data_IF_830407047061
#
_entry.id   IF_830407047061
#
_cell.length_a   1.000
_cell.length_b   1.000
_cell.length_c   1.000
_cell.angle_alpha   90.00
_cell.angle_beta   90.00
_cell.angle_gamma   90.00
#
_symmetry.space_group_name_H-M   'P 1'
#
loop_
_entity.id
_entity.type
_entity.pdbx_description
1 polymer ?
#
# COMPACT_ATOMS: atom_id res chain seq x y z
N UNK A 1 -28.48 -13.78 -62.09
CA UNK A 1 -28.49 -12.57 -62.15
C UNK A 1 -29.10 -12.19 -60.77
N UNK A 2 -28.71 -12.15 -59.76
CA UNK A 2 -29.39 -11.31 -58.59
C UNK A 2 -27.97 -10.43 -57.97
N UNK A 3 -27.67 -9.45 -57.69
CA UNK A 3 -26.30 -8.82 -57.80
C UNK A 3 -25.75 -8.90 -56.31
N UNK A 4 -24.57 -8.36 -56.15
CA UNK A 4 -23.43 -8.17 -55.11
C UNK A 4 -24.37 -7.66 -53.98
N UNK A 5 -23.23 -7.83 -52.74
CA UNK A 5 -22.42 -6.86 -51.69
C UNK A 5 -23.76 -6.50 -50.17
N UNK A 6 -23.37 -6.73 -49.45
CA UNK A 6 -23.38 -6.28 -48.10
C UNK A 6 -22.38 -6.63 -47.85
N UNK A 7 -20.76 -6.04 -47.75
CA UNK A 7 -19.78 -6.43 -47.13
C UNK A 7 -19.78 -5.36 -46.03
N UNK A 8 -20.41 -5.80 -45.25
CA UNK A 8 -20.96 -5.24 -43.78
C UNK A 8 -19.50 -5.87 -42.76
N UNK A 9 -18.20 -5.12 -42.89
CA UNK A 9 -17.12 -5.68 -42.05
C UNK A 9 -18.15 -5.16 -40.52
N UNK A 10 -18.49 -5.64 -39.76
CA UNK A 10 -19.33 -5.56 -38.42
C UNK A 10 -17.91 -5.51 -37.54
N UNK A 11 -17.35 -4.06 -38.01
CA UNK A 11 -15.91 -3.57 -37.10
C UNK A 11 -16.33 -3.84 -35.82
N UNK A 12 -16.31 -4.98 -34.70
CA UNK A 12 -16.45 -5.12 -33.38
C UNK A 12 -15.20 -3.38 -33.02
N UNK A 13 -16.38 -3.11 -32.27
CA UNK A 13 -15.29 -1.88 -31.41
C UNK A 13 -13.96 -2.87 -30.92
N UNK A 14 -12.74 -2.79 -31.29
CA UNK A 14 -11.37 -2.92 -30.32
C UNK A 14 -11.98 -2.22 -29.06
N UNK A 15 -11.99 -2.94 -27.86
CA UNK A 15 -12.55 -2.03 -26.90
C UNK A 15 -10.92 -2.80 -26.66
N UNK A 16 -10.16 -1.68 -26.64
CA UNK A 16 -8.78 -2.18 -25.83
C UNK A 16 -8.80 -1.87 -23.93
N UNK A 17 -9.18 -3.09 -23.57
CA UNK A 17 -9.74 -3.41 -22.59
C UNK A 17 -8.41 -3.50 -21.84
N UNK A 18 -7.54 -2.18 -21.20
CA UNK A 18 -6.31 -1.87 -20.66
C UNK A 18 -6.66 -2.59 -19.37
N UNK A 19 -6.26 -3.85 -19.03
CA UNK A 19 -6.10 -4.54 -17.77
C UNK A 19 -4.81 -3.86 -17.33
N UNK A 20 -4.89 -2.83 -16.40
CA UNK A 20 -4.19 -2.16 -15.83
C UNK A 20 -3.62 -3.54 -14.42
N UNK A 21 -2.71 -4.27 -15.40
CA UNK A 21 -1.73 -5.83 -14.56
C UNK A 21 -2.03 -4.74 -13.22
N UNK A 22 -2.67 -5.51 -12.05
CA UNK A 22 -2.23 -5.36 -10.41
C UNK A 22 -0.90 -5.75 -9.93
N UNK A 23 0.23 -5.22 -10.48
CA UNK A 23 1.55 -6.43 -10.03
C UNK A 23 1.84 -6.00 -8.68
N UNK A 24 1.26 -6.81 -7.66
CA UNK A 24 1.72 -6.87 -6.96
C UNK A 24 3.41 -7.00 -6.38
N UNK A 25 3.88 -6.06 -5.34
CA UNK A 25 4.91 -5.66 -5.63
C UNK A 25 5.08 -5.87 -3.64
N UNK A 26 6.51 -5.85 -3.00
CA UNK A 26 6.76 -5.94 -1.88
C UNK A 26 6.86 -4.02 -1.44
N UNK A 27 6.59 -3.96 -0.15
CA UNK A 27 7.35 -3.08 0.89
C UNK A 27 7.64 -3.75 2.26
N UNK A 28 8.88 -3.35 2.22
CA UNK A 28 9.71 -4.10 3.61
C UNK A 28 10.07 -2.45 4.39
N UNK A 29 10.80 -2.76 5.88
CA UNK A 29 10.49 -2.03 6.46
C UNK A 29 10.93 -1.80 7.38
N UNK A 30 11.40 -1.52 8.61
CA UNK A 30 11.38 -1.36 9.90
C UNK A 30 10.36 -0.27 10.81
N UNK A 31 10.03 -0.48 12.22
CA UNK A 31 9.30 0.17 12.82
C UNK A 31 10.00 0.67 14.18
N UNK A 32 10.46 1.51 14.32
CA UNK A 32 11.09 2.02 16.02
C UNK A 32 10.81 3.04 16.87
N UNK A 33 10.43 3.38 17.70
CA UNK A 33 10.28 4.40 18.75
C UNK A 33 11.13 5.44 18.55
N UNK A 34 10.83 7.10 19.01
CA UNK A 34 11.81 7.79 18.83
C UNK A 34 13.40 7.35 19.55
N UNK A 35 13.64 6.86 20.47
CA UNK A 35 14.82 6.26 20.98
C UNK A 35 15.35 5.20 20.37
N UNK A 36 15.03 4.76 18.91
CA UNK A 36 15.78 4.17 18.29
C UNK A 36 15.03 2.21 18.78
N UNK A 37 14.58 1.75 19.92
CA UNK A 37 14.09 0.66 20.19
C UNK A 37 13.04 0.12 19.33
N UNK A 38 13.19 -1.18 18.50
CA UNK A 38 12.43 -1.90 17.71
C UNK A 38 10.79 -2.24 18.52
N UNK A 39 9.78 -1.83 17.32
CA UNK A 39 8.55 -2.19 17.96
C UNK A 39 7.65 -3.24 17.21
N UNK A 40 7.64 -4.11 17.83
CA UNK A 40 7.02 -5.66 17.79
C UNK A 40 4.96 -5.32 17.58
N UNK A 41 4.24 -5.91 16.63
CA UNK A 41 3.06 -5.47 16.32
C UNK A 41 2.28 -4.42 16.28
N UNK A 42 3.45 -3.70 15.85
CA UNK A 42 2.65 -2.32 14.45
C UNK A 42 1.57 -3.34 13.61
N UNK A 43 0.58 -2.82 13.27
CA UNK A 43 0.12 -3.15 12.07
C UNK A 43 0.51 -2.05 11.05
N UNK A 44 0.50 -2.80 9.69
CA UNK A 44 1.22 -1.92 8.92
C UNK A 44 0.10 -2.34 8.30
N UNK A 45 -0.96 -0.91 7.08
CA UNK A 45 -1.94 -1.51 5.97
C UNK A 45 -1.72 -0.10 4.96
N UNK A 46 -1.93 -0.79 3.76
CA UNK A 46 -2.30 0.16 2.81
C UNK A 46 -3.47 1.05 2.72
N UNK A 47 -3.52 2.34 2.51
CA UNK A 47 -4.19 3.26 3.50
C UNK A 47 -5.45 2.92 1.61
N UNK A 48 -6.66 2.70 1.81
CA UNK A 48 -7.66 2.59 1.20
C UNK A 48 -7.78 0.74 0.60
N UNK A 49 -6.58 0.03 0.91
CA UNK A 49 -6.02 -1.42 0.52
C UNK A 49 -7.01 -2.16 1.41
N UNK A 50 -6.83 -3.39 1.15
CA UNK A 50 -7.44 -4.36 1.84
C UNK A 50 -6.20 -5.40 2.54
N UNK A 51 -4.80 -5.08 1.64
CA UNK A 51 -3.54 -5.40 2.31
C UNK A 51 -3.16 -5.04 3.59
N UNK A 52 -2.54 -5.74 4.92
CA UNK A 52 -2.32 -5.24 5.86
C UNK A 52 -1.07 -6.65 6.57
N UNK A 53 -0.14 -5.87 7.16
CA UNK A 53 0.68 -7.31 7.78
C UNK A 53 1.06 -6.62 9.07
N UNK A 54 1.84 -7.16 10.16
CA UNK A 54 2.28 -6.54 11.33
C UNK A 54 3.75 -6.83 11.60
N UNK A 55 4.36 -6.28 12.27
CA UNK A 55 5.55 -5.74 12.75
C UNK A 55 6.25 -7.56 13.22
N UNK A 56 7.39 -7.83 13.12
CA UNK A 56 7.95 -9.12 13.98
C UNK A 56 8.60 -8.32 15.23
N UNK A 57 9.62 -9.36 16.24
CA UNK A 57 9.69 -9.04 17.37
C UNK A 57 10.86 -7.81 17.00
N UNK A 58 11.99 -8.05 15.65
CA UNK A 58 12.93 -6.75 15.60
C UNK A 58 12.00 -5.59 14.58
N UNK A 59 11.19 -5.55 15.16
CA UNK A 59 9.99 -4.17 14.41
C UNK A 59 9.92 -4.29 12.61
N UNK A 60 10.73 -5.25 11.89
CA UNK A 60 10.66 -5.61 10.37
C UNK A 60 9.30 -5.90 9.74
N UNK A 61 9.07 -5.51 8.50
CA UNK A 61 7.69 -5.88 8.25
C UNK A 61 8.13 -5.85 6.39
N UNK A 62 7.13 -6.71 5.99
CA UNK A 62 6.74 -6.81 4.90
C UNK A 62 5.24 -6.80 4.37
N UNK A 63 5.31 -5.73 3.51
CA UNK A 63 3.40 -5.47 2.95
C UNK A 63 3.61 -6.10 1.56
N UNK A 64 2.92 -7.20 0.87
CA UNK A 64 2.44 -6.69 -0.51
C UNK A 64 1.23 -6.27 -1.11
N UNK A 65 1.51 -4.58 -1.75
CA UNK A 65 0.34 -3.85 -2.28
C UNK A 65 -0.09 -3.82 -3.40
N UNK A 66 -0.94 -3.13 -4.06
CA UNK A 66 -1.03 -3.07 -5.54
C UNK A 66 -1.45 -2.00 -6.18
N UNK A 67 -0.63 -0.64 -5.39
CA UNK A 67 -0.72 0.40 -5.59
C UNK A 67 0.55 0.70 -6.22
N UNK A 68 0.83 1.53 -7.21
CA UNK A 68 1.94 1.84 -7.58
C UNK A 68 2.97 2.59 -6.44
N UNK A 69 2.43 3.57 -5.44
CA UNK A 69 2.47 4.49 -4.52
C UNK A 69 1.74 4.57 -3.54
N UNK A 70 1.12 3.81 -2.30
CA UNK A 70 0.86 3.74 -1.59
C UNK A 70 1.36 4.70 -0.13
N UNK A 71 0.23 5.16 0.52
CA UNK A 71 0.08 5.19 1.41
C UNK A 71 0.07 3.91 2.75
N UNK A 72 0.94 3.93 3.49
CA UNK A 72 1.01 2.92 4.72
C UNK A 72 0.60 3.78 5.98
N UNK A 73 -0.72 2.87 6.28
CA UNK A 73 -1.02 3.43 7.28
C UNK A 73 -0.13 2.40 8.64
N UNK A 74 0.40 3.36 9.93
CA UNK A 74 0.88 2.74 10.88
C UNK A 74 0.19 3.01 11.66
N UNK A 75 -0.13 1.93 13.14
CA UNK A 75 -1.07 1.79 14.44
C UNK A 75 -0.31 0.85 15.44
N UNK A 76 -0.46 1.05 16.34
CA UNK A 76 0.10 0.43 17.36
C UNK A 76 -0.47 0.95 18.38
N UNK A 77 -0.93 0.06 19.69
CA UNK A 77 -1.15 0.61 20.90
C UNK A 77 -0.04 1.43 21.54
N UNK A 78 -0.49 2.85 22.24
CA UNK A 78 0.14 3.73 22.78
C UNK A 78 0.76 4.73 21.73
N UNK A 79 0.71 4.43 20.73
CA UNK A 79 1.51 5.24 19.52
C UNK A 79 0.48 6.15 19.10
N UNK A 80 1.02 7.44 18.14
CA UNK A 80 -0.22 7.92 17.58
C UNK A 80 -0.40 7.26 16.07
N UNK A 81 -1.40 6.91 15.15
CA UNK A 81 -1.22 6.37 13.95
C UNK A 81 -0.91 7.23 13.00
N UNK A 82 -0.28 6.86 12.33
CA UNK A 82 0.81 7.60 11.05
C UNK A 82 0.37 7.15 9.67
N UNK A 83 0.27 8.32 9.04
CA UNK A 83 0.42 7.54 7.49
C UNK A 83 1.49 7.77 6.82
N UNK A 84 2.12 7.45 6.00
CA UNK A 84 3.63 7.65 5.46
C UNK A 84 3.63 6.83 4.27
N UNK A 85 4.13 7.69 2.94
CA UNK A 85 4.77 7.41 1.63
C UNK A 85 5.34 5.93 1.70
N UNK A 86 4.82 5.46 0.63
CA UNK A 86 5.67 3.60 1.09
C UNK A 86 7.09 4.07 0.28
N UNK A 87 7.45 5.58 -0.44
CA UNK A 87 9.06 6.01 -0.63
C UNK A 87 10.21 6.31 0.92
N UNK A 88 9.05 6.29 2.05
CA UNK A 88 9.74 7.14 3.45
C UNK A 88 9.34 5.72 4.27
N UNK A 89 8.91 4.58 4.02
CA UNK A 89 8.50 3.55 4.78
C UNK A 89 9.70 2.41 5.44
N UNK A 90 10.78 2.92 4.56
CA UNK A 90 12.09 1.94 4.93
C UNK A 90 12.31 1.59 6.56
N UNK A 91 12.31 3.03 7.40
CA UNK A 91 12.63 3.57 8.27
C UNK A 91 11.53 3.91 9.03
N UNK A 92 10.71 3.63 9.86
CA UNK A 92 9.69 4.36 10.93
C UNK A 92 9.57 4.94 11.99
N UNK A 93 9.95 6.30 12.92
CA UNK A 93 9.23 6.39 13.80
C UNK A 93 8.39 6.96 14.42
N UNK A 94 7.51 5.91 15.51
CA UNK A 94 6.31 5.95 15.75
C UNK A 94 6.47 7.25 17.03
N UNK A 95 5.52 7.66 17.28
CA UNK A 95 5.21 9.47 18.24
C UNK A 95 4.25 8.74 19.27
N UNK A 96 5.04 8.16 20.53
CA UNK A 96 3.77 7.58 21.57
C UNK A 96 2.81 8.87 21.89
N UNK A 97 1.59 8.55 22.05
CA UNK A 97 0.68 9.66 22.77
C UNK A 97 0.98 10.57 23.53
N UNK A 98 1.69 10.10 24.55
CA UNK A 98 2.20 10.96 25.62
C UNK A 98 2.85 12.66 25.07
N UNK A 99 3.19 11.91 24.11
CA UNK A 99 4.40 12.99 23.27
C UNK A 99 3.29 14.41 22.96
N UNK A 100 1.82 14.25 22.10
CA UNK A 100 0.85 15.31 21.81
C UNK A 100 0.50 15.82 23.21
N UNK A 101 0.45 16.03 24.47
CA UNK A 101 0.43 16.95 25.19
C UNK A 101 1.33 17.65 25.66
N UNK A 102 2.24 17.69 25.48
CA UNK A 102 3.98 18.29 25.44
C UNK A 102 4.11 19.68 24.29
N UNK A 103 3.06 20.05 24.17
CA UNK A 103 2.97 21.40 22.79
C UNK A 103 2.20 22.38 23.67
#
# INVERSE_FOLDING_TARGET
MIPNLASGNMLLPKVLVYTQSIVQHNISGKVVDAIGRCISGVTVREKGGKSSTSTDNNGSYTLAVSSLNPILVFSSIGYISQEIASTSAAMVTLKPYLFKFLK
#
